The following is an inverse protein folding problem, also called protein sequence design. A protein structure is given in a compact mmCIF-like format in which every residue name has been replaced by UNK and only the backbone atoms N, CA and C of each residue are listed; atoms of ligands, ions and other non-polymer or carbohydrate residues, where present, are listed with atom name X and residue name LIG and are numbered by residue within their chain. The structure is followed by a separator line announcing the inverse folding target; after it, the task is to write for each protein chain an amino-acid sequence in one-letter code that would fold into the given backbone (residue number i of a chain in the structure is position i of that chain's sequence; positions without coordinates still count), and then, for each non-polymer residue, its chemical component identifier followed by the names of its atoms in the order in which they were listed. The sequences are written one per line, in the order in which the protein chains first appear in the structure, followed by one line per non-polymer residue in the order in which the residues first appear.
data_IF_506363391133
#
_entry.id   IF_506363391133
#
_cell.length_a   1.000
_cell.length_b   1.000
_cell.length_c   1.000
_cell.angle_alpha   90.00
_cell.angle_beta   90.00
_cell.angle_gamma   90.00
#
_symmetry.space_group_name_H-M   'P 1'
#
loop_
_entity.id
_entity.type
_entity.pdbx_description
1 polymer ?
#
# COMPACT_ATOMS: atom_id res chain seq x y z
N UNK A 1 -8.29 26.37 -6.81
CA UNK A 1 -9.08 25.23 -6.45
C UNK A 1 -8.82 24.02 -6.68
N UNK A 2 -8.88 23.38 -7.87
CA UNK A 2 -8.80 21.84 -8.55
C UNK A 2 -6.97 21.66 -8.13
N UNK A 3 -6.12 22.53 -8.15
CA UNK A 3 -4.84 21.60 -7.39
C UNK A 3 -5.23 21.41 -6.03
N UNK A 4 -6.15 22.23 -5.14
CA UNK A 4 -6.13 22.09 -3.52
C UNK A 4 -7.03 20.84 -3.70
N UNK A 5 -7.91 20.52 -4.13
CA UNK A 5 -9.20 19.37 -4.20
C UNK A 5 -8.71 18.09 -4.98
N UNK A 6 -7.37 18.08 -5.85
CA UNK A 6 -6.51 17.11 -6.45
C UNK A 6 -5.62 16.75 -4.70
N UNK A 7 -4.86 17.44 -4.28
CA UNK A 7 -3.84 17.60 -2.98
C UNK A 7 -4.69 16.42 -2.15
N UNK A 8 -6.10 17.21 -1.51
CA UNK A 8 -6.62 16.33 -0.61
C UNK A 8 -7.40 14.45 -1.09
N UNK A 9 -7.81 14.82 -2.53
CA UNK A 9 -8.28 13.49 -3.17
C UNK A 9 -7.08 12.25 -3.01
N UNK A 10 -5.17 12.79 -3.13
CA UNK A 10 -4.58 12.33 -3.16
C UNK A 10 -3.81 11.66 -1.94
N UNK A 11 -3.74 12.85 -0.71
CA UNK A 11 -3.55 12.66 0.57
C UNK A 11 -4.39 11.58 1.20
N UNK A 12 -5.73 11.58 0.96
CA UNK A 12 -6.46 10.72 1.85
C UNK A 12 -6.65 8.97 1.23
N UNK A 13 -6.51 9.16 -0.74
CA UNK A 13 -5.95 7.95 -0.89
C UNK A 13 -4.67 7.26 -0.64
N UNK A 14 -3.46 8.25 -0.30
CA UNK A 14 -2.41 7.85 0.44
C UNK A 14 -2.50 7.60 1.79
N UNK A 15 -3.01 7.77 2.43
CA UNK A 15 -3.74 7.93 4.01
C UNK A 15 -4.75 5.96 3.48
N UNK A 16 -5.26 6.23 3.23
CA UNK A 16 -6.08 4.95 2.87
C UNK A 16 -5.28 3.18 2.13
N UNK A 17 -4.46 3.99 1.50
CA UNK A 17 -3.34 2.91 1.23
C UNK A 17 -2.21 2.68 2.52
N UNK A 18 -1.91 3.42 3.04
CA UNK A 18 -0.92 3.39 3.87
C UNK A 18 -1.85 2.67 5.28
N UNK A 19 -2.92 2.12 5.41
CA UNK A 19 -3.30 2.06 6.47
C UNK A 19 -3.55 0.67 6.03
N UNK A 20 -4.44 0.64 4.92
CA UNK A 20 -4.36 -1.37 4.14
C UNK A 20 -2.92 -1.79 4.39
N UNK A 21 -1.81 -1.31 3.99
CA UNK A 21 -0.31 -1.99 4.12
C UNK A 21 -0.03 -2.09 5.54
N UNK A 22 -0.07 -1.51 6.89
CA UNK A 22 0.28 -1.42 7.93
C UNK A 22 -0.91 -2.82 8.48
N UNK A 23 -2.06 -2.90 8.07
CA UNK A 23 -2.68 -3.85 8.61
C UNK A 23 -2.52 -5.29 7.81
N UNK A 24 -2.15 -5.29 6.20
CA UNK A 24 -2.13 -6.60 5.92
C UNK A 24 -0.48 -6.83 6.45
N UNK A 25 0.28 -5.58 6.73
CA UNK A 25 1.88 -6.11 7.55
C UNK A 25 1.12 -6.77 8.72
N UNK A 26 0.26 -6.18 9.85
CA UNK A 26 0.27 -7.02 11.32
C UNK A 26 -0.56 -8.12 11.02
N UNK A 27 -0.98 -8.71 9.59
CA UNK A 27 -1.32 -9.96 9.45
C UNK A 27 -0.47 -11.06 9.43
N UNK A 28 0.39 -10.55 8.66
CA UNK A 28 1.85 -11.54 7.96
C UNK A 28 2.53 -11.51 9.08
N UNK A 29 2.77 -10.59 9.99
CA UNK A 29 3.37 -10.46 11.30
C UNK A 29 2.86 -11.30 12.38
N UNK A 30 1.48 -11.26 12.28
CA UNK A 30 0.60 -12.23 13.29
C UNK A 30 0.94 -13.63 12.63
N UNK A 31 0.43 -13.97 11.08
CA UNK A 31 0.75 -15.14 10.60
C UNK A 31 2.27 -16.08 11.03
N UNK A 32 3.52 -14.98 10.74
CA UNK A 32 4.72 -15.35 11.29
C UNK A 32 5.00 -16.06 12.40
N UNK A 33 4.16 -15.30 13.75
CA UNK A 33 4.05 -15.36 14.76
C UNK A 33 3.32 -17.11 15.24
N UNK A 34 2.74 -17.27 14.40
CA UNK A 34 1.23 -18.63 14.86
C UNK A 34 1.98 -19.99 14.74
N UNK A 35 1.61 -20.35 15.70
CA UNK A 35 1.81 -21.87 15.43
C UNK A 35 0.82 -22.42 14.46
N UNK A 36 -0.15 -21.97 14.34
CA UNK A 36 -0.83 -22.52 13.42
C UNK A 36 -0.71 -22.19 11.99
N UNK A 37 -0.84 -22.52 10.86
CA UNK A 37 -0.84 -22.57 9.04
C UNK A 37 -1.95 -21.67 9.47
N UNK A 38 -1.13 -20.08 8.51
CA UNK A 38 -2.01 -19.12 8.37
C UNK A 38 -3.49 -19.70 7.03
N UNK A 39 -4.73 -18.94 7.81
CA UNK A 39 -5.60 -19.85 6.35
C UNK A 39 -6.44 -18.61 5.92
N UNK A 40 -6.60 -18.74 5.10
CA UNK A 40 -7.31 -17.57 4.01
C UNK A 40 -8.40 -16.79 4.22
N UNK A 41 -9.47 -17.42 5.10
CA UNK A 41 -10.49 -17.22 5.95
C UNK A 41 -10.27 -16.21 6.93
N UNK A 42 -9.14 -16.13 7.65
CA UNK A 42 -8.21 -15.94 8.60
C UNK A 42 -7.34 -14.29 8.43
N UNK A 43 -6.63 -14.52 6.61
CA UNK A 43 -5.57 -13.28 6.33
C UNK A 43 -6.69 -13.01 4.96
N UNK A 44 -7.41 -12.12 4.62
CA UNK A 44 -8.12 -11.64 3.81
C UNK A 44 -7.31 -10.79 3.17
N UNK A 45 -6.76 -9.44 3.72
CA UNK A 45 -5.27 -8.91 3.38
C UNK A 45 -4.19 -9.70 2.50
N UNK A 46 -3.85 -10.47 3.68
CA UNK A 46 -2.78 -11.18 2.60
C UNK A 46 -3.25 -12.29 1.43
N UNK A 47 -4.71 -12.51 1.18
CA UNK A 47 -4.98 -13.12 0.15
C UNK A 47 -4.86 -12.47 -0.72
N UNK A 48 -5.26 -10.73 -0.37
CA UNK A 48 -5.43 -9.62 -2.39
C UNK A 48 -4.67 -9.50 -2.37
N UNK A 49 -2.78 -9.53 -1.68
CA UNK A 49 -1.54 -9.39 -1.77
C UNK A 49 -0.52 -10.22 -2.10
N UNK A 50 -0.88 -11.58 -2.26
CA UNK A 50 -0.57 -12.69 -2.01
C UNK A 50 -0.94 -13.63 -1.79
N UNK A 51 -1.91 -14.14 -3.13
CA UNK A 51 -3.12 -14.74 -3.27
C UNK A 51 -1.93 -16.44 -3.54
N UNK A 52 -1.11 -16.64 -3.82
CA UNK A 52 0.15 -17.53 -4.06
C UNK A 52 0.60 -18.38 -2.50
N UNK A 53 0.15 -17.38 -1.82
CA UNK A 53 0.72 -17.96 -0.08
C UNK A 53 -0.26 -18.71 -0.34
N UNK A 54 -1.35 -18.88 -0.16
CA UNK A 54 -2.34 -20.13 0.08
C UNK A 54 -3.07 -21.01 -1.07
N UNK A 55 -2.75 -20.46 -2.27
CA UNK A 55 -2.53 -21.29 -3.47
C UNK A 55 -1.86 -23.03 -3.23
N UNK A 56 -2.27 -23.90 -2.59
CA UNK A 56 -2.00 -25.15 -2.40
C UNK A 56 -2.27 -26.18 -3.15
N UNK A 57 -3.02 -25.76 -4.65
CA UNK A 57 -3.91 -26.29 -5.34
C UNK A 57 -2.86 -27.37 -6.55
N UNK A 58 -1.86 -26.39 -6.69
CA UNK A 58 -0.98 -26.93 -7.96
C UNK A 58 0.25 -28.00 -7.70
N UNK A 59 -0.20 -29.18 -7.82
CA UNK A 59 0.85 -30.25 -7.10
C UNK A 59 2.46 -30.29 -8.24
N UNK A 60 2.44 -29.14 -9.28
CA UNK A 60 3.34 -29.00 -10.36
C UNK A 60 4.41 -27.87 -9.73
N UNK A 61 4.04 -26.70 -8.53
CA UNK A 61 4.90 -25.58 -8.60
C UNK A 61 6.22 -26.28 -7.68
N UNK A 62 7.23 -26.20 -7.44
CA UNK A 62 8.22 -26.66 -6.31
C UNK A 62 7.59 -26.02 -5.24
N UNK A 63 7.42 -26.66 -3.66
CA UNK A 63 7.30 -25.92 -2.78
C UNK A 63 7.74 -24.66 -2.47
N UNK A 64 7.20 -23.57 -2.90
CA UNK A 64 8.15 -22.23 -2.70
C UNK A 64 8.58 -21.83 -1.62
N UNK A 65 9.55 -21.79 -0.79
CA UNK A 65 9.76 -22.10 0.48
C UNK A 65 8.73 -20.89 1.29
N UNK A 66 8.05 -21.01 2.22
CA UNK A 66 7.29 -20.31 3.06
C UNK A 66 8.01 -19.00 3.29
N UNK A 67 9.19 -18.70 3.48
CA UNK A 67 9.71 -17.58 3.49
C UNK A 67 9.96 -16.93 2.30
N UNK A 68 9.90 -17.28 0.84
CA UNK A 68 10.12 -16.78 -0.64
C UNK A 68 9.00 -16.19 -0.82
N UNK A 69 7.74 -16.86 -0.29
CA UNK A 69 6.35 -16.28 -0.51
C UNK A 69 5.83 -15.32 0.79
N UNK A 70 6.83 -15.41 1.50
CA UNK A 70 6.12 -14.18 2.68
C UNK A 70 7.49 -13.19 2.31
N UNK A 71 8.52 -12.88 1.75
CA UNK A 71 8.97 -12.03 0.81
C UNK A 71 8.70 -11.63 -0.01
N UNK A 72 7.43 -12.62 -0.74
CA UNK A 72 6.94 -11.75 -2.07
C UNK A 72 5.89 -10.92 -1.58
N UNK A 73 5.20 -11.48 -0.53
CA UNK A 73 3.68 -10.78 -0.05
C UNK A 73 4.22 -9.26 0.58
N UNK A 74 5.59 -9.33 1.45
CA UNK A 74 6.37 -8.15 1.98
C UNK A 74 6.73 -7.37 1.02
N UNK A 75 7.18 -7.49 -0.27
CA UNK A 75 7.68 -6.41 -0.98
C UNK A 75 6.54 -5.63 -1.23
N UNK A 76 5.50 -6.71 -1.95
CA UNK A 76 4.42 -5.71 -2.32
C UNK A 76 3.89 -5.12 -1.15
N UNK A 77 3.21 -5.19 0.03
CA UNK A 77 3.09 -4.55 1.36
C UNK A 77 4.14 -3.36 0.89
N UNK A 78 5.51 -3.52 1.24
CA UNK A 78 6.60 -2.55 0.97
C UNK A 78 6.21 -1.26 -0.29
N UNK A 79 5.64 -1.98 -1.36
CA UNK A 79 6.12 -1.09 -2.60
C UNK A 79 4.42 -0.32 -2.38
N UNK A 80 3.37 -1.02 -2.08
CA UNK A 80 2.45 -0.31 -2.13
C UNK A 80 2.61 0.74 -0.85
N UNK A 81 2.45 0.50 0.44
CA UNK A 81 2.74 1.54 1.79
C UNK A 81 4.02 2.37 0.90
N UNK A 82 4.95 2.28 0.67
CA UNK A 82 6.13 3.29 0.11
C UNK A 82 5.59 4.21 -0.90
N UNK A 83 4.99 3.52 -1.79
CA UNK A 83 4.40 4.59 -3.11
C UNK A 83 3.00 5.21 -2.05
N UNK A 84 2.36 4.60 -1.18
CA UNK A 84 1.05 5.20 -0.67
C UNK A 84 1.30 6.17 0.27
N UNK A 85 2.87 6.28 0.84
CA UNK A 85 3.61 7.40 1.54
C UNK A 85 3.42 8.94 0.59
N UNK A 86 4.83 8.39 -0.08
CA UNK A 86 5.02 9.46 -1.23
C UNK A 86 3.76 10.15 -1.74
N UNK A 87 2.76 9.58 -2.21
CA UNK A 87 1.23 9.98 -2.45
C UNK A 87 0.79 10.92 -1.48
N UNK A 88 1.56 10.61 0.05
CA UNK A 88 0.91 11.43 1.07
C UNK A 88 1.55 12.85 1.09
N UNK A 89 2.65 12.57 0.62
CA UNK A 89 3.55 13.81 0.97
C UNK A 89 3.58 14.57 0.44
N UNK A 90 3.24 14.51 -0.82
CA UNK A 90 2.89 15.05 -2.13
C UNK A 90 1.45 16.07 -2.18
N UNK A 91 0.86 15.16 -1.78
CA UNK A 91 -0.82 15.56 -1.47
C UNK A 91 -0.85 16.77 -0.40
N UNK A 92 -0.62 16.09 0.72
CA UNK A 92 -0.19 17.68 1.29
C UNK A 92 0.88 18.72 0.80
N UNK A 93 2.17 18.34 0.47
CA UNK A 93 2.73 19.10 -0.46
C UNK A 93 2.11 20.45 -0.90
N UNK A 94 0.92 20.01 -2.16
CA UNK A 94 0.27 20.47 -3.33
C UNK A 94 -0.90 21.05 -2.13
N UNK A 95 -1.20 20.67 -0.69
CA UNK A 95 -1.96 21.90 -0.15
C UNK A 95 -1.83 22.93 0.36
N UNK A 96 -0.20 22.46 1.46
CA UNK A 96 0.66 23.58 2.00
C UNK A 96 1.47 24.72 0.88
N UNK A 97 1.84 24.35 -0.04
CA UNK A 97 2.42 24.98 -1.44
C UNK A 97 1.89 26.48 -1.13
N UNK A 98 2.24 27.67 -0.73
CA UNK A 98 1.68 28.98 -1.50
C UNK A 98 1.48 29.17 -2.92
N UNK A 99 0.64 29.19 -3.31
CA UNK A 99 0.41 29.73 -4.65
C UNK A 99 1.07 30.64 -5.62
N UNK A 100 2.14 30.41 -5.99
CA UNK A 100 2.67 31.94 -6.18
C UNK A 100 2.17 32.71 -6.93
N UNK A 101 2.25 33.86 -7.22
CA UNK A 101 1.73 35.16 -7.70
C UNK A 101 1.09 35.13 -9.19
N UNK A 102 0.06 35.24 -9.13
CA UNK A 102 -0.95 35.39 -9.99
C UNK A 102 0.08 35.86 -11.44
N UNK A 103 0.43 35.83 -12.56
CA UNK A 103 1.74 36.38 -13.62
C UNK A 103 0.20 37.04 -14.48
N UNK A 104 -0.72 38.04 -13.73
CA UNK A 104 -1.63 38.52 -14.69
C UNK A 104 -1.49 40.11 -14.37
N UNK A 105 -0.28 40.63 -14.39
CA UNK A 105 -0.16 41.65 -14.60
C UNK A 105 0.92 42.25 -15.17
N UNK A 106 0.83 41.97 -16.73
CA UNK A 106 1.37 42.24 -18.01
C UNK A 106 0.16 43.25 -18.54
N UNK A 107 0.77 44.58 -18.93
CA UNK A 107 0.41 45.70 -19.99
C UNK A 107 -1.49 45.47 -19.92
N UNK A 108 -2.05 46.66 -19.54
CA UNK A 108 -1.96 47.64 -20.83
C UNK A 108 -2.98 49.00 -19.97
#
# INVERSE_FOLDING_TARGET
MLLKVLGICAGLLGLALTVFAVMAWRELNSAATSELPPSPDSMPLLEIVGPELFDTRDPGVKPAKPADLAQAALKRIYIIGGGSFILLVVGILMLVLPHGPRTDQRSS
#
